data_IF_781714682284
#
_entry.id   IF_781714682284
#
_cell.length_a   1.000
_cell.length_b   1.000
_cell.length_c   1.000
_cell.angle_alpha   90.00
_cell.angle_beta   90.00
_cell.angle_gamma   90.00
#
_symmetry.space_group_name_H-M   'P 1'
#
loop_
_entity.id
_entity.type
_entity.pdbx_description
1 polymer ?
#
# COMPACT_ATOMS: atom_id res chain seq x y z
N UNK A 1 -13.28 12.30 -17.68
CA UNK A 1 -13.48 11.57 -16.16
C UNK A 1 -12.86 11.07 -15.89
N UNK A 2 -12.17 10.51 -14.74
CA UNK A 2 -11.33 9.57 -14.14
C UNK A 2 -12.17 8.39 -14.14
N UNK A 3 -11.80 6.98 -14.71
CA UNK A 3 -12.94 5.88 -14.77
C UNK A 3 -13.42 5.40 -13.41
N UNK A 4 -14.70 5.14 -13.54
CA UNK A 4 -15.33 4.36 -11.87
C UNK A 4 -13.72 3.76 -11.65
N UNK A 5 -13.66 3.59 -10.33
CA UNK A 5 -13.12 2.03 -9.48
C UNK A 5 -13.80 1.12 -9.85
N UNK A 6 -12.74 0.04 -9.97
CA UNK A 6 -13.26 -1.15 -10.26
C UNK A 6 -13.23 -1.92 -8.64
N UNK A 7 -14.85 -1.77 -8.15
CA UNK A 7 -14.62 -2.19 -7.42
C UNK A 7 -15.16 -4.08 -7.30
N UNK A 8 -14.29 -4.71 -6.41
CA UNK A 8 -14.31 -6.78 -6.44
C UNK A 8 -15.73 -6.71 -5.38
N UNK A 9 -15.94 -7.99 -5.76
CA UNK A 9 -17.26 -8.62 -4.56
C UNK A 9 -18.85 -8.00 -5.32
N UNK A 10 -18.82 -7.31 -6.40
CA UNK A 10 -19.80 -7.21 -6.67
C UNK A 10 -20.12 -7.88 -8.49
N UNK A 11 -20.85 -8.57 -8.71
CA UNK A 11 -21.62 -9.19 -9.70
C UNK A 11 -20.37 -9.40 -11.10
N UNK A 12 -19.48 -7.95 -11.30
CA UNK A 12 -18.68 -7.75 -12.16
C UNK A 12 -17.58 -7.70 -12.04
N UNK A 13 -16.93 -7.84 -10.91
CA UNK A 13 -15.19 -8.08 -10.68
C UNK A 13 -15.15 -9.10 -9.23
N UNK A 14 -14.76 -10.11 -9.59
CA UNK A 14 -14.04 -11.14 -8.42
C UNK A 14 -12.04 -10.55 -8.68
N UNK A 15 -12.21 -10.93 -7.31
CA UNK A 15 -10.21 -10.86 -7.23
C UNK A 15 -9.51 -11.76 -7.70
N UNK A 16 -8.75 -12.07 -8.59
CA UNK A 16 -8.06 -13.42 -9.16
C UNK A 16 -8.02 -14.76 -8.37
N UNK A 17 -7.89 -15.98 -8.55
CA UNK A 17 -7.71 -17.01 -7.53
C UNK A 17 -5.97 -17.16 -7.77
N UNK A 18 -5.18 -16.27 -7.96
CA UNK A 18 -3.89 -16.09 -7.33
C UNK A 18 -3.37 -14.81 -8.53
N UNK A 19 -2.37 -14.42 -7.38
CA UNK A 19 -1.78 -12.81 -7.21
C UNK A 19 -0.12 -13.45 -7.72
N UNK A 20 0.77 -12.15 -8.31
CA UNK A 20 1.67 -12.44 -8.88
C UNK A 20 2.46 -12.49 -7.63
N UNK A 21 2.45 -11.42 -6.35
CA UNK A 21 2.61 -11.01 -5.27
C UNK A 21 1.90 -10.72 -4.64
N UNK A 22 1.72 -11.56 -3.11
CA UNK A 22 0.80 -10.61 -2.13
C UNK A 22 1.42 -9.81 -1.01
N UNK A 23 1.00 -9.01 -0.29
CA UNK A 23 1.77 -8.71 0.69
C UNK A 23 1.09 -7.82 1.51
N UNK A 24 1.81 -6.80 2.53
CA UNK A 24 1.00 -6.32 3.94
C UNK A 24 2.30 -5.19 3.67
N UNK A 25 1.22 -3.86 3.43
CA UNK A 25 2.03 -2.70 3.60
C UNK A 25 1.49 -1.91 4.70
N UNK A 26 2.40 -1.26 5.36
CA UNK A 26 2.29 -0.37 6.57
C UNK A 26 2.70 0.94 6.81
N UNK A 27 2.63 1.65 6.90
CA UNK A 27 1.93 3.53 7.63
C UNK A 27 2.17 3.35 9.09
N UNK A 28 2.60 3.46 9.68
CA UNK A 28 2.89 3.35 11.33
C UNK A 28 2.83 4.57 11.64
N UNK A 29 2.23 4.93 13.00
CA UNK A 29 2.61 6.13 13.50
C UNK A 29 3.08 6.03 15.14
N UNK A 30 3.56 7.14 15.26
CA UNK A 30 4.50 7.31 16.70
C UNK A 30 3.08 6.93 17.73
N UNK A 31 1.54 7.59 17.78
CA UNK A 31 0.66 8.28 19.19
C UNK A 31 -0.70 7.38 18.82
N UNK A 32 -1.09 7.34 19.89
CA UNK A 32 -2.84 6.70 19.87
C UNK A 32 -3.62 7.72 20.10
N UNK A 33 -3.13 9.03 19.81
CA UNK A 33 -3.93 9.87 20.06
C UNK A 33 -3.57 11.09 18.89
N UNK A 34 -4.48 11.86 17.55
CA UNK A 34 -3.91 12.55 17.03
C UNK A 34 -4.78 12.06 16.03
N UNK A 35 -4.28 13.07 14.52
CA UNK A 35 -5.15 13.31 13.51
C UNK A 35 -4.68 11.88 12.93
N UNK A 36 -3.95 11.64 12.83
CA UNK A 36 -3.04 9.84 12.09
C UNK A 36 -3.23 8.76 13.08
N UNK A 37 -3.47 8.15 11.52
CA UNK A 37 -4.14 6.52 12.03
C UNK A 37 -2.79 5.51 11.74
N UNK A 38 -2.93 4.41 12.23
CA UNK A 38 -1.90 3.30 11.85
C UNK A 38 -2.66 2.82 10.39
N UNK A 39 -2.08 2.32 8.97
CA UNK A 39 -2.59 2.14 8.41
C UNK A 39 -2.12 0.64 7.81
N UNK A 40 -2.84 -0.23 7.53
CA UNK A 40 -2.13 -1.64 7.38
C UNK A 40 -2.92 -1.97 5.80
N UNK A 41 -2.33 -2.20 4.98
CA UNK A 41 -3.22 -2.93 3.51
C UNK A 41 -2.25 -4.40 3.33
N UNK A 42 -3.53 -5.07 2.95
CA UNK A 42 -3.11 -6.08 2.62
C UNK A 42 -3.21 -6.16 1.05
N UNK A 43 -2.24 -5.94 0.54
CA UNK A 43 -1.97 -5.90 -1.42
C UNK A 43 -1.60 -6.90 -2.13
N UNK A 44 -2.25 -7.17 -3.22
CA UNK A 44 -2.23 -7.81 -4.26
C UNK A 44 -1.79 -7.33 -5.32
N UNK A 45 -0.72 -7.97 -6.03
CA UNK A 45 -0.40 -7.55 -7.54
C UNK A 45 -0.38 -8.88 -8.29
N UNK A 46 -1.13 -8.51 -9.75
CA UNK A 46 -1.14 -9.43 -10.68
C UNK A 46 -0.89 -8.50 -11.68
N UNK A 47 0.37 -9.08 -12.67
CA UNK A 47 0.83 -9.26 -13.59
C UNK A 47 0.37 -9.79 -15.04
N UNK A 48 -0.17 -9.30 -16.18
CA UNK A 48 -0.05 -10.02 -17.47
C UNK A 48 1.25 -10.77 -18.07
N UNK A 49 1.93 -11.82 -17.84
CA UNK A 49 3.49 -12.10 -18.04
C UNK A 49 3.57 -11.65 -19.92
N UNK A 50 2.51 -11.64 -20.56
CA UNK A 50 2.71 -10.96 -22.21
C UNK A 50 3.01 -9.90 -21.93
N UNK A 51 2.41 -8.85 -21.14
CA UNK A 51 2.72 -6.95 -21.19
C UNK A 51 4.11 -7.15 -20.99
N UNK A 52 4.86 -6.44 -21.30
CA UNK A 52 6.56 -5.94 -21.40
C UNK A 52 6.14 -5.02 -20.06
N UNK A 53 7.34 -4.55 -18.76
CA UNK A 53 6.99 -4.41 -17.75
C UNK A 53 7.38 -2.68 -18.04
N UNK A 54 8.14 -2.54 -19.30
CA UNK A 54 8.04 -1.31 -19.83
C UNK A 54 6.82 -0.68 -20.25
N UNK A 55 5.83 -1.35 -20.88
CA UNK A 55 4.35 -0.82 -21.30
C UNK A 55 3.58 -0.66 -19.86
N UNK A 56 3.88 -1.94 -18.94
CA UNK A 56 2.81 -1.97 -17.82
C UNK A 56 3.28 -2.11 -16.48
N UNK A 57 3.89 -1.06 -16.30
CA UNK A 57 5.18 -1.13 -14.79
C UNK A 57 4.33 -1.86 -13.57
N UNK A 58 3.22 -1.17 -13.52
CA UNK A 58 2.52 -1.34 -12.22
C UNK A 58 1.67 -2.47 -11.89
N UNK A 59 1.29 -3.04 -13.31
CA UNK A 59 0.43 -4.04 -13.63
C UNK A 59 -0.78 -4.10 -12.71
N UNK A 60 -2.36 -4.78 -12.51
CA UNK A 60 -3.55 -5.15 -11.20
C UNK A 60 -2.61 -5.02 -10.21
N UNK A 61 -3.37 -4.12 -9.38
CA UNK A 61 -3.03 -3.80 -7.96
C UNK A 61 -4.42 -3.80 -7.41
N UNK A 62 -4.64 -4.61 -6.39
CA UNK A 62 -5.99 -4.83 -5.36
C UNK A 62 -5.43 -4.56 -4.09
N UNK A 63 -6.91 -3.83 -3.36
CA UNK A 63 -6.27 -4.07 -1.82
C UNK A 63 -7.31 -5.04 -1.18
N UNK A 64 -7.13 -5.84 -0.41
CA UNK A 64 -8.00 -7.22 -0.20
C UNK A 64 -8.23 -6.96 1.43
N UNK A 65 -7.70 -5.97 1.91
CA UNK A 65 -8.04 -5.97 3.35
C UNK A 65 -7.40 -4.90 3.94
N UNK A 66 -7.83 -4.14 5.35
CA UNK A 66 -7.33 -2.78 5.84
C UNK A 66 -7.85 -2.98 7.25
N UNK A 67 -6.52 -2.08 7.58
CA UNK A 67 -6.47 -1.82 9.05
C UNK A 67 -6.36 -0.45 9.49
N UNK A 68 -7.14 0.32 9.53
CA UNK A 68 -6.99 1.85 9.62
C UNK A 68 -7.51 2.65 10.66
N UNK A 69 -6.90 2.89 11.72
CA UNK A 69 -7.09 3.50 12.92
C UNK A 69 -5.81 3.62 13.95
N UNK A 70 -6.54 4.33 15.21
CA UNK A 70 -5.57 5.44 16.02
C UNK A 70 -4.76 3.95 16.93
N UNK A 71 -3.61 3.39 17.04
CA UNK A 71 -3.23 2.04 18.01
C UNK A 71 -2.02 2.67 18.56
N UNK A 72 -1.97 1.45 19.58
CA UNK A 72 -0.84 2.00 20.69
C UNK A 72 0.19 0.67 19.86
N UNK A 73 1.47 0.58 19.76
CA UNK A 73 2.48 -0.41 19.61
C UNK A 73 1.99 -1.48 19.55
N UNK A 74 1.05 -2.19 20.72
CA UNK A 74 1.07 -3.49 20.98
C UNK A 74 -0.05 -3.44 20.36
N UNK A 75 -1.07 -2.70 19.97
CA UNK A 75 -2.42 -3.01 18.95
C UNK A 75 -1.87 -3.10 17.46
N UNK A 76 -0.67 -2.05 17.38
CA UNK A 76 -0.52 -2.55 15.86
C UNK A 76 0.38 -3.87 15.78
N UNK A 77 1.38 -4.43 17.00
CA UNK A 77 1.90 -5.20 16.53
C UNK A 77 0.82 -6.54 16.37
N UNK A 78 -0.02 -6.31 16.92
CA UNK A 78 -1.29 -7.81 17.34
C UNK A 78 -2.05 -7.90 15.80
N UNK A 79 -2.80 -6.72 15.29
CA UNK A 79 -2.94 -6.68 14.19
C UNK A 79 -1.94 -7.21 12.47
N UNK A 80 -0.75 -6.32 13.06
CA UNK A 80 0.35 -7.07 11.84
C UNK A 80 0.54 -8.18 11.62
N UNK A 81 0.57 -9.21 13.11
CA UNK A 81 -0.03 -10.48 13.08
C UNK A 81 -1.04 -11.56 12.34
N UNK A 82 -2.36 -10.62 13.00
CA UNK A 82 -3.46 -10.80 12.90
C UNK A 82 -3.74 -11.12 11.28
N UNK A 83 -2.95 -9.98 10.42
CA UNK A 83 -3.51 -9.68 9.09
C UNK A 83 -1.98 -11.22 8.49
N UNK A 84 -1.46 -11.08 8.70
CA UNK A 84 -0.21 -11.87 8.58
C UNK A 84 -1.07 -13.56 8.80
N UNK A 85 -1.52 -14.13 9.46
CA UNK A 85 -1.91 -15.26 9.87
C UNK A 85 -2.96 -15.42 8.88
N UNK A 86 -3.71 -14.80 8.70
CA UNK A 86 -5.40 -14.63 7.94
C UNK A 86 -5.09 -15.08 6.33
N UNK A 87 -3.97 -13.99 6.00
CA UNK A 87 -3.09 -13.92 5.16
C UNK A 87 -1.76 -14.50 4.54
N UNK A 88 -1.70 -15.93 4.84
CA UNK A 88 -0.28 -16.35 4.92
C UNK A 88 0.45 -16.12 3.69
N UNK A 89 -0.21 -16.14 2.17
CA UNK A 89 0.49 -15.77 0.81
C UNK A 89 1.05 -14.59 1.05
N UNK A 90 0.79 -13.78 1.97
CA UNK A 90 1.41 -12.21 2.48
C UNK A 90 2.51 -12.03 2.70
N UNK A 91 3.58 -12.83 1.89
CA UNK A 91 5.16 -13.18 2.93
C UNK A 91 6.07 -11.99 2.97
N UNK A 92 5.84 -11.05 2.46
CA UNK A 92 6.58 -10.07 2.95
C UNK A 92 5.63 -8.48 3.52
N UNK A 93 5.82 -7.97 4.81
CA UNK A 93 5.28 -6.94 5.18
C UNK A 93 6.39 -5.72 5.17
N UNK A 94 5.86 -5.28 4.53
CA UNK A 94 6.41 -3.30 3.88
C UNK A 94 6.48 -2.81 5.18
N UNK A 95 7.44 -2.31 6.13
CA UNK A 95 7.30 -1.31 7.00
C UNK A 95 7.63 -0.03 6.76
N UNK A 96 7.24 0.90 6.94
CA UNK A 96 7.53 2.69 6.95
C UNK A 96 8.86 2.73 7.77
N UNK A 97 10.20 2.63 7.75
CA UNK A 97 11.01 2.73 9.15
C UNK A 97 10.99 4.33 9.90
N UNK A 98 10.15 5.17 9.62
CA UNK A 98 9.51 5.84 10.32
C UNK A 98 8.78 5.70 12.23
N UNK A 99 8.45 6.56 12.40
CA UNK A 99 7.57 6.23 13.78
C UNK A 99 8.13 5.07 14.92
N UNK A 100 7.09 4.57 14.50
CA UNK A 100 6.75 2.81 15.44
C UNK A 100 7.68 1.50 14.49
N UNK A 101 8.05 1.97 13.08
CA UNK A 101 8.33 1.06 12.71
C UNK A 101 9.65 0.41 12.52
N UNK A 102 10.78 1.08 12.79
CA UNK A 102 12.28 0.34 13.52
C UNK A 102 11.76 -0.43 14.79
N UNK A 103 10.87 0.60 15.70
CA UNK A 103 10.58 -1.01 16.80
C UNK A 103 9.91 -1.63 16.27
N UNK A 104 9.22 -1.88 15.03
CA UNK A 104 8.50 -3.21 14.76
C UNK A 104 9.01 -4.32 14.05
N UNK A 105 9.98 -3.48 13.18
CA UNK A 105 10.77 -4.28 12.07
C UNK A 105 11.95 -5.08 13.44
N UNK A 106 12.36 -4.26 14.55
CA UNK A 106 12.96 -5.10 15.04
C UNK A 106 12.75 -6.17 16.45
N UNK A 107 11.46 -6.34 17.00
CA UNK A 107 10.59 -6.74 17.50
C UNK A 107 9.93 -7.61 16.76
N UNK A 108 9.68 -7.89 15.29
CA UNK A 108 8.59 -9.18 14.77
C UNK A 108 9.69 -9.55 13.85
N UNK A 109 10.97 -9.28 14.18
CA UNK A 109 12.51 -10.23 12.83
C UNK A 109 11.94 -11.34 12.64
N UNK A 110 11.62 -12.09 13.99
CA UNK A 110 10.88 -14.04 13.90
C UNK A 110 10.17 -14.25 13.27
N UNK A 111 8.77 -13.11 12.74
CA UNK A 111 7.63 -13.35 11.79
C UNK A 111 8.01 -13.80 10.50
N UNK A 112 9.40 -13.10 10.03
CA UNK A 112 9.74 -13.26 8.53
C UNK A 112 9.35 -12.62 7.79
N UNK A 113 9.90 -12.31 6.27
CA UNK A 113 9.20 -11.50 5.46
C UNK A 113 9.19 -10.27 6.23
N UNK A 114 9.75 -9.80 7.00
CA UNK A 114 10.02 -7.82 7.32
C UNK A 114 10.54 -6.81 6.58
N UNK A 115 10.10 -6.38 5.63
CA UNK A 115 10.92 -5.74 4.39
C UNK A 115 11.24 -3.71 5.01
N UNK A 116 12.48 -3.67 5.12
CA UNK A 116 11.89 -1.99 5.78
C UNK A 116 12.09 -0.76 4.51
N UNK A 117 11.16 -0.16 4.76
CA UNK A 117 10.94 0.90 3.61
C UNK A 117 11.21 2.33 3.78
N UNK A 118 11.69 3.03 3.33
CA UNK A 118 12.33 2.71 2.02
C UNK A 118 13.94 1.71 2.65
N UNK A 119 13.98 0.90 1.44
CA UNK A 119 15.78 0.42 1.76
C UNK A 119 16.88 1.09 2.50
N UNK A 120 17.33 0.46 3.18
CA UNK A 120 18.78 1.48 4.38
C UNK A 120 19.41 2.25 2.94
N UNK A 121 19.75 3.04 3.45
CA UNK A 121 20.41 4.32 2.65
C UNK A 121 19.96 5.03 1.63
N UNK A 122 18.52 4.79 1.27
CA UNK A 122 18.20 5.38 0.42
C UNK A 122 16.72 6.36 1.43
N UNK A 123 16.71 7.75 1.03
CA UNK A 123 15.93 8.75 0.78
C UNK A 123 14.38 7.93 0.63
N UNK A 124 12.92 8.22 1.47
CA UNK A 124 12.24 8.30 1.20
C UNK A 124 11.76 8.77 -0.07
N UNK A 125 10.91 8.65 -1.15
CA UNK A 125 10.09 9.39 -2.23
C UNK A 125 9.32 10.28 -1.00
N UNK A 126 9.09 10.83 -1.68
CA UNK A 126 8.27 12.09 -1.15
C UNK A 126 6.77 12.00 -1.31
N UNK A 127 5.90 12.23 -0.76
CA UNK A 127 4.47 11.57 -0.67
C UNK A 127 3.42 11.42 -2.14
N UNK A 128 4.25 13.04 -2.61
CA UNK A 128 4.00 13.18 -3.71
C UNK A 128 4.45 12.11 -5.34
N UNK A 129 5.50 11.77 -4.92
CA UNK A 129 6.00 10.94 -5.79
C UNK A 129 5.13 9.65 -5.84
N UNK A 130 4.79 8.85 -4.54
CA UNK A 130 4.31 7.79 -4.28
C UNK A 130 2.69 7.94 -4.66
N UNK A 131 2.13 8.97 -4.69
CA UNK A 131 1.00 8.92 -5.04
C UNK A 131 0.74 9.71 -6.56
N UNK A 132 1.55 10.28 -6.58
CA UNK A 132 1.68 10.24 -8.45
C UNK A 132 1.48 8.54 -9.30
N UNK A 133 2.18 8.26 -8.66
CA UNK A 133 2.24 6.72 -9.03
C UNK A 133 0.79 6.25 -9.18
N UNK A 134 0.58 6.17 -7.44
CA UNK A 134 -1.19 5.49 -7.16
C UNK A 134 -2.05 6.35 -8.50
N UNK A 135 -2.00 7.13 -8.61
CA UNK A 135 -3.10 8.24 -9.20
C UNK A 135 -2.60 7.74 -10.76
N UNK A 136 -1.57 7.49 -11.18
CA UNK A 136 -1.78 7.06 -12.84
C UNK A 136 -1.90 5.28 -12.72
N UNK A 137 -1.58 4.29 -11.87
CA UNK A 137 -2.70 3.50 -11.81
C UNK A 137 -3.91 3.17 -11.47
N UNK A 138 -4.64 4.20 -11.12
CA UNK A 138 -5.62 4.64 -10.96
C UNK A 138 -6.53 5.15 -11.83
N UNK A 139 -5.57 5.81 -13.01
CA UNK A 139 -6.48 6.63 -14.51
C UNK A 139 -6.39 5.39 -15.28
N UNK A 140 -5.57 4.36 -15.06
CA UNK A 140 -5.07 3.07 -16.37
C UNK A 140 -5.98 2.35 -16.07
N UNK A 141 -6.89 2.55 -14.46
CA UNK A 141 -8.07 1.08 -14.07
C UNK A 141 -7.50 0.11 -14.11
N UNK A 142 -6.00 0.54 -13.19
CA UNK A 142 -5.82 -0.60 -12.64
C UNK A 142 -5.73 -1.28 -11.24
N UNK A 143 -6.79 -0.10 -10.61
CA UNK A 143 -6.84 -0.04 -9.45
C UNK A 143 -8.23 -0.80 -9.36
N UNK A 144 -7.90 -1.31 -7.84
CA UNK A 144 -8.95 -2.33 -7.34
C UNK A 144 -9.16 -2.79 -5.95
N UNK A 145 -10.86 -2.23 -5.82
CA UNK A 145 -10.86 -2.06 -4.02
C UNK A 145 -12.06 -2.97 -3.75
N UNK A 146 -11.97 -2.91 -2.29
CA UNK A 146 -13.44 -3.82 -2.26
C UNK A 146 -14.29 -2.77 -2.01
N UNK A 147 -16.02 -2.97 -2.38
CA UNK A 147 -17.01 -2.59 -1.98
C UNK A 147 -17.41 -1.98 -0.49
N UNK A 148 -16.78 -1.37 -0.20
CA UNK A 148 -16.40 -1.05 1.52
C UNK A 148 -16.52 1.00 1.42
N UNK A 149 -17.58 1.52 2.42
CA UNK A 149 -17.56 2.66 3.03
C UNK A 149 -16.41 3.77 2.43
N UNK A 150 -15.10 3.37 3.26
CA UNK A 150 -13.70 3.56 2.77
C UNK A 150 -13.17 4.17 1.50
N UNK A 151 -13.77 3.03 0.51
CA UNK A 151 -12.82 2.88 -0.28
C UNK A 151 -13.18 4.29 -1.91
N UNK A 152 -14.15 4.60 -1.33
CA UNK A 152 -14.70 5.78 -1.98
C UNK A 152 -13.47 6.68 -1.63
N UNK A 153 -13.36 7.41 -0.35
CA UNK A 153 -12.98 8.21 0.18
C UNK A 153 -11.19 8.18 0.23
N UNK A 154 -10.56 7.08 -0.06
CA UNK A 154 -9.32 6.75 -0.58
C UNK A 154 -8.97 6.97 -1.80
N UNK A 155 -10.21 6.50 -3.10
CA UNK A 155 -10.00 7.08 -4.08
C UNK A 155 -9.74 8.81 -4.67
N UNK A 156 -10.61 9.58 -4.02
CA UNK A 156 -11.37 10.60 -3.73
C UNK A 156 -9.91 11.73 -3.52
N UNK A 157 -9.26 11.08 -2.74
CA UNK A 157 -7.84 11.60 -2.04
C UNK A 157 -6.93 11.50 -3.24
N UNK A 158 -6.58 10.74 -4.13
CA UNK A 158 -5.87 10.54 -5.29
C UNK A 158 -5.88 12.05 -6.41
N UNK A 159 -7.23 11.90 -6.30
CA UNK A 159 -7.90 13.39 -7.21
C UNK A 159 -7.67 14.34 -6.93
N UNK A 160 -7.66 14.98 -5.20
CA UNK A 160 -7.77 15.98 -4.86
C UNK A 160 -6.37 16.49 -4.15
N UNK A 161 -5.44 15.82 -4.03
CA UNK A 161 -4.29 16.34 -3.49
C UNK A 161 -3.37 17.54 -3.74
N UNK A 162 -3.51 18.30 -3.12
CA UNK A 162 -2.37 19.02 -3.35
C UNK A 162 -0.68 19.15 -2.41
N UNK A 163 0.13 19.93 -2.39
CA UNK A 163 1.44 19.86 -1.40
C UNK A 163 1.22 19.96 -0.13
N UNK A 164 1.74 19.52 0.51
CA UNK A 164 0.88 20.19 2.18
C UNK A 164 0.10 19.64 2.98
N UNK A 165 -0.86 19.09 1.72
CA UNK A 165 -2.37 18.55 2.84
C UNK A 165 -2.18 17.55 3.82
N UNK A 166 -2.05 18.14 5.13
CA UNK A 166 -2.00 17.14 6.21
C UNK A 166 -3.33 17.58 6.71
N UNK A 167 -4.15 16.20 6.11
CA UNK A 167 -5.42 16.55 6.12
C UNK A 167 -6.50 15.25 6.29
N UNK A 168 -6.74 15.43 7.34
CA UNK A 168 -8.21 14.76 8.05
C UNK A 168 -8.83 13.44 7.04
N UNK A 169 -9.29 12.18 7.44
CA UNK A 169 -9.54 11.27 6.45
C UNK A 169 -9.28 9.64 6.42
N UNK A 170 -8.83 9.26 5.12
CA UNK A 170 -8.53 7.81 5.27
C UNK A 170 -7.32 7.94 4.66
N UNK A 171 -6.63 9.27 5.03
CA UNK A 171 -5.46 9.42 4.11
C UNK A 171 -4.32 8.50 4.45
N UNK A 172 -3.77 7.84 5.81
CA UNK A 172 -2.59 7.28 5.90
C UNK A 172 -3.61 5.65 5.16
N UNK A 173 -4.07 5.44 5.11
CA UNK A 173 -4.31 4.27 3.70
C UNK A 173 -3.82 4.62 3.17
N UNK A 174 -3.96 5.72 2.28
CA UNK A 174 -3.56 5.92 0.69
C UNK A 174 -2.29 6.00 0.66
N UNK A 175 -1.42 6.66 1.86
CA UNK A 175 0.03 6.88 1.89
C UNK A 175 0.50 4.87 1.64
N UNK A 176 -0.34 3.97 2.95
CA UNK A 176 0.44 2.62 2.85
C UNK A 176 0.04 1.93 1.52
N UNK A 177 -1.07 2.40 0.95
CA UNK A 177 -1.13 1.83 -0.54
C UNK A 177 0.09 2.47 -1.87
N UNK A 178 0.13 3.43 -1.59
CA UNK A 178 0.69 4.45 -2.57
C UNK A 178 2.27 4.01 -2.25
N UNK A 179 2.67 3.51 -1.08
CA UNK A 179 3.97 2.84 -0.69
C UNK A 179 3.51 1.70 -1.55
N UNK A 180 2.86 0.73 -1.30
CA UNK A 180 3.32 -0.49 -1.38
C UNK A 180 2.99 -0.55 -2.98
N UNK A 181 2.78 0.41 -3.91
CA UNK A 181 2.25 0.67 -5.22
C UNK A 181 3.79 0.67 -6.06
N UNK A 182 4.57 1.67 -5.55
CA UNK A 182 5.66 2.26 -5.11
C UNK A 182 7.01 1.07 -5.33
N UNK A 183 6.69 0.49 -3.87
CA UNK A 183 7.63 -0.92 -3.61
C UNK A 183 7.45 -1.56 -5.03
N UNK A 184 6.34 -2.14 -5.61
CA UNK A 184 6.35 -2.93 -6.79
C UNK A 184 6.71 -2.55 -8.05
N UNK A 185 6.86 -1.24 -8.56
CA UNK A 185 7.51 -0.47 -9.50
C UNK A 185 8.64 -0.66 -9.28
N UNK A 186 8.87 0.08 -8.19
CA UNK A 186 10.64 0.09 -8.17
C UNK A 186 11.18 -1.24 -7.91
N UNK A 187 10.92 -2.26 -7.85
CA UNK A 187 11.47 -3.77 -7.99
C UNK A 187 10.84 -4.01 -9.28
N UNK A 188 10.50 -4.33 -9.62
CA UNK A 188 9.57 -4.60 -11.40
C UNK A 188 10.70 -3.64 -12.41
N UNK A 189 11.05 -2.52 -12.10
CA UNK A 189 11.60 -1.32 -13.02
C UNK A 189 13.26 -1.99 -13.24
N UNK A 190 13.42 -3.09 -12.00
CA UNK A 190 14.79 -3.82 -12.22
C UNK A 190 16.06 -2.17 -11.55
N UNK A 191 15.13 -0.86 -11.50
CA UNK A 191 16.35 0.24 -11.18
C UNK A 191 16.56 0.76 -9.87
N UNK A 192 17.96 0.75 -9.59
CA UNK A 192 18.53 1.08 -8.55
C UNK A 192 18.35 2.99 -9.12
N UNK A 193 17.60 3.16 -10.21
CA UNK A 193 17.52 4.60 -10.70
C UNK A 193 16.24 5.16 -11.50
N UNK A 194 15.39 4.79 -11.66
CA UNK A 194 13.99 5.30 -12.35
C UNK A 194 12.86 5.54 -11.53
N UNK A 195 12.92 6.27 -11.29
CA UNK A 195 11.31 7.05 -10.47
C UNK A 195 11.77 8.08 -9.50
N UNK A 196 13.30 8.47 -9.62
CA UNK A 196 13.62 9.48 -8.75
C UNK A 196 14.39 10.54 -9.57
N UNK A 197 14.28 10.76 -10.87
CA UNK A 197 14.48 11.69 -11.59
C UNK A 197 13.81 13.03 -11.50
#
# INVERSE_FOLDING_TARGET
MPPKPHYFGTGQHYHPSFFTELFITCDLTFKKSGPSNNAMLVMGYKRDPRVPVKVNPYGDVYVLDRVCRSMSFTESKAELIRLATEHPAARIKLIERFANGEAMLDDLSGLGGMTAWPPRGKKKSSKHVCWAVAADVHRRGQLYLPNEPWADDMINRFSSLTPGDAGSGDADSADAMAQGIQYIASRRLGTRRALFS
#
